data_IF_713539904641
#
_entry.id   IF_713539904641
#
_cell.length_a   1.000
_cell.length_b   1.000
_cell.length_c   1.000
_cell.angle_alpha   90.00
_cell.angle_beta   90.00
_cell.angle_gamma   90.00
#
_symmetry.space_group_name_H-M   'P 1'
#
loop_
_entity.id
_entity.type
_entity.pdbx_description
1 polymer ?
#
# COMPACT_ATOMS: atom_id res chain seq x y z
N UNK A 1 20.10 -7.72 6.63
CA UNK A 1 19.35 -5.83 5.23
C UNK A 1 19.72 -5.39 4.28
N UNK A 2 21.13 -6.13 3.21
CA UNK A 2 21.38 -6.38 2.22
C UNK A 2 20.48 -7.04 1.38
N UNK A 3 20.24 -8.11 1.44
CA UNK A 3 19.37 -8.88 0.55
C UNK A 3 17.75 -7.99 0.04
N UNK A 4 16.76 -7.41 1.07
CA UNK A 4 15.77 -6.94 0.34
C UNK A 4 16.14 -6.03 -0.82
N UNK A 5 17.07 -4.87 -0.44
CA UNK A 5 17.92 -3.88 -1.16
C UNK A 5 17.95 -4.25 -2.81
N UNK A 6 18.94 -5.45 -2.25
CA UNK A 6 19.64 -5.67 -3.74
C UNK A 6 18.30 -6.42 -4.78
N UNK A 7 17.13 -6.85 -3.97
CA UNK A 7 16.27 -7.44 -4.38
C UNK A 7 15.02 -6.47 -5.03
N UNK A 8 14.86 -5.11 -4.34
CA UNK A 8 14.35 -4.24 -4.77
C UNK A 8 14.87 -3.16 -5.97
N UNK A 9 16.49 -3.41 -6.05
CA UNK A 9 16.92 -2.76 -7.19
C UNK A 9 17.08 -3.64 -8.28
N UNK A 10 16.56 -4.63 -8.26
CA UNK A 10 16.76 -5.93 -9.73
C UNK A 10 15.56 -5.57 -9.74
N UNK A 11 14.28 -5.54 -9.33
CA UNK A 11 13.04 -5.50 -9.43
C UNK A 11 12.53 -4.04 -10.29
N UNK A 12 13.68 -3.18 -10.04
CA UNK A 12 13.64 -2.06 -10.17
C UNK A 12 14.64 -2.03 -11.80
N UNK A 13 15.18 -2.81 -11.95
CA UNK A 13 15.62 -2.78 -12.95
C UNK A 13 15.46 -4.16 -14.67
N UNK A 14 14.62 -4.53 -13.88
CA UNK A 14 13.35 -5.63 -15.02
C UNK A 14 12.49 -5.02 -15.30
N UNK A 15 11.89 -3.94 -14.41
CA UNK A 15 11.40 -3.07 -14.96
C UNK A 15 11.40 -2.16 -15.90
N UNK A 16 12.47 -1.66 -15.85
CA UNK A 16 13.10 -0.89 -17.21
C UNK A 16 13.49 -1.80 -18.25
N UNK A 17 13.18 -2.91 -18.10
CA UNK A 17 13.83 -3.97 -19.15
C UNK A 17 12.29 -4.51 -20.19
N UNK A 18 11.08 -4.45 -19.55
CA UNK A 18 9.87 -4.80 -20.25
C UNK A 18 9.70 -3.73 -21.18
N UNK A 19 10.13 -2.48 -20.85
CA UNK A 19 9.58 -1.74 -22.24
C UNK A 19 10.20 -2.00 -23.42
N UNK A 20 11.82 -2.62 -23.10
CA UNK A 20 12.38 -2.78 -24.40
C UNK A 20 11.93 -4.58 -24.71
N UNK A 21 12.01 -5.61 -24.24
CA UNK A 21 11.89 -6.69 -24.32
C UNK A 21 9.95 -6.56 -25.31
N UNK A 22 9.60 -5.83 -24.70
CA UNK A 22 8.37 -5.85 -25.71
C UNK A 22 8.05 -5.46 -27.09
N UNK A 23 9.25 -3.90 -26.98
CA UNK A 23 9.24 -3.56 -28.48
C UNK A 23 10.30 -4.55 -29.44
N UNK A 24 11.36 -5.45 -28.79
CA UNK A 24 11.75 -6.42 -29.35
C UNK A 24 11.14 -7.65 -30.27
N UNK A 25 9.76 -7.83 -29.44
CA UNK A 25 8.83 -8.74 -29.58
C UNK A 25 7.94 -8.47 -30.76
N UNK A 26 7.63 -6.91 -30.80
CA UNK A 26 6.84 -6.64 -31.61
C UNK A 26 7.07 -6.04 -33.16
N UNK A 27 8.59 -5.96 -33.06
CA UNK A 27 9.76 -5.79 -33.89
C UNK A 27 9.75 -7.32 -34.88
N UNK A 28 9.51 -8.32 -33.91
CA UNK A 28 9.75 -9.33 -34.50
C UNK A 28 9.04 -10.45 -35.45
N UNK A 29 7.54 -9.92 -34.56
CA UNK A 29 6.80 -10.49 -35.35
C UNK A 29 5.93 -9.36 -36.39
N UNK A 30 6.68 -8.10 -36.66
CA UNK A 30 6.34 -7.07 -37.68
C UNK A 30 6.91 -7.65 -39.26
N UNK A 31 8.32 -8.11 -38.96
CA UNK A 31 9.24 -8.46 -39.40
C UNK A 31 9.18 -9.91 -39.83
N UNK A 32 8.57 -10.75 -39.29
CA UNK A 32 8.05 -12.09 -39.46
C UNK A 32 6.98 -12.30 -40.58
N UNK A 33 6.23 -11.30 -40.28
CA UNK A 33 5.14 -11.60 -40.80
C UNK A 33 5.40 -10.97 -42.68
N UNK A 34 6.14 -9.94 -42.33
CA UNK A 34 6.43 -9.48 -44.15
C UNK A 34 7.54 -10.81 -44.67
N UNK A 35 8.03 -11.68 -43.99
CA UNK A 35 9.30 -12.22 -44.49
C UNK A 35 8.99 -13.67 -44.61
N UNK A 36 7.69 -14.49 -43.78
CA UNK A 36 7.28 -15.37 -44.07
C UNK A 36 8.13 -16.99 -43.21
N UNK A 37 9.13 -15.87 -42.53
CA UNK A 37 9.87 -17.08 -41.39
C UNK A 37 9.42 -16.89 -40.25
N UNK A 38 8.41 -18.27 -39.86
CA UNK A 38 7.88 -18.02 -38.38
C UNK A 38 8.94 -18.35 -37.57
N UNK A 39 9.91 -18.86 -38.06
CA UNK A 39 11.27 -19.77 -37.06
C UNK A 39 11.69 -18.54 -36.28
N UNK A 40 12.22 -17.18 -37.17
CA UNK A 40 12.43 -16.15 -36.15
C UNK A 40 11.98 -15.30 -35.13
N UNK A 41 10.81 -16.20 -35.00
CA UNK A 41 9.41 -15.43 -33.99
C UNK A 41 9.78 -15.85 -33.09
N UNK A 42 9.86 -16.93 -32.88
CA UNK A 42 10.25 -17.30 -31.06
C UNK A 42 10.78 -17.67 -30.60
N UNK A 43 12.02 -17.76 -30.67
CA UNK A 43 13.35 -17.06 -29.80
C UNK A 43 13.07 -15.58 -28.46
N UNK A 44 12.54 -14.65 -29.71
CA UNK A 44 12.09 -13.25 -28.56
C UNK A 44 10.66 -13.45 -27.74
N UNK A 45 9.77 -14.18 -28.32
CA UNK A 45 8.36 -14.42 -27.87
C UNK A 45 8.68 -15.56 -26.76
N UNK A 46 9.63 -16.82 -27.00
CA UNK A 46 9.74 -17.23 -25.52
C UNK A 46 10.30 -16.23 -24.52
N UNK A 47 11.76 -15.80 -24.68
CA UNK A 47 12.54 -14.36 -24.03
C UNK A 47 11.44 -13.67 -23.40
N UNK A 48 10.27 -12.99 -24.22
CA UNK A 48 9.48 -12.42 -23.33
C UNK A 48 8.82 -12.80 -22.75
N UNK A 49 7.78 -13.75 -22.71
CA UNK A 49 7.16 -14.73 -21.86
C UNK A 49 7.93 -14.95 -20.74
N UNK A 50 9.17 -15.22 -20.74
CA UNK A 50 10.03 -15.79 -19.30
C UNK A 50 9.98 -14.73 -18.15
N UNK A 51 10.68 -13.56 -18.99
CA UNK A 51 10.56 -12.60 -18.55
C UNK A 51 9.71 -12.06 -17.98
N UNK A 52 8.75 -11.92 -18.54
CA UNK A 52 6.99 -11.33 -18.05
C UNK A 52 6.31 -12.10 -16.94
N UNK A 53 6.55 -13.71 -16.61
CA UNK A 53 6.21 -14.73 -15.93
C UNK A 53 7.37 -14.39 -14.92
N UNK A 54 8.90 -14.20 -14.91
CA UNK A 54 9.38 -13.76 -13.72
C UNK A 54 9.05 -12.34 -13.16
N UNK A 55 8.85 -11.33 -14.00
CA UNK A 55 8.55 -10.57 -13.56
C UNK A 55 6.61 -10.25 -13.34
N UNK A 56 6.16 -11.06 -13.05
CA UNK A 56 5.25 -11.01 -12.81
C UNK A 56 4.63 -10.72 -11.09
N UNK A 57 3.94 -9.93 -10.87
CA UNK A 57 3.64 -8.63 -9.89
C UNK A 57 3.44 -9.50 -8.48
N UNK A 58 2.42 -10.89 -8.78
CA UNK A 58 1.94 -11.20 -8.14
C UNK A 58 3.69 -12.43 -7.19
N UNK A 59 4.63 -12.87 -8.10
CA UNK A 59 5.30 -13.72 -7.62
C UNK A 59 6.61 -12.64 -7.20
N UNK A 60 6.75 -11.68 -7.73
CA UNK A 60 7.79 -10.50 -7.12
C UNK A 60 7.41 -10.29 -5.86
N UNK A 61 5.97 -9.89 -5.75
CA UNK A 61 5.47 -9.28 -4.61
C UNK A 61 5.24 -10.23 -3.55
N UNK A 62 5.04 -11.37 -3.71
CA UNK A 62 4.83 -12.43 -2.74
C UNK A 62 6.40 -12.92 -2.06
N UNK A 63 7.81 -13.16 -3.15
CA UNK A 63 8.71 -13.17 -2.60
C UNK A 63 9.65 -12.07 -1.62
N UNK A 64 9.44 -10.81 -2.10
CA UNK A 64 9.49 -9.45 -1.35
C UNK A 64 8.82 -9.75 0.06
N UNK A 65 7.66 -9.49 0.29
CA UNK A 65 7.02 -10.00 1.29
C UNK A 65 7.82 -11.04 2.26
N UNK A 66 7.68 -12.48 1.71
CA UNK A 66 8.49 -13.33 2.40
C UNK A 66 9.59 -12.75 3.05
N UNK A 67 10.78 -12.12 1.96
CA UNK A 67 12.10 -11.75 2.18
C UNK A 67 12.08 -10.34 3.95
N UNK A 68 11.25 -9.58 3.51
CA UNK A 68 10.56 -8.32 4.55
C UNK A 68 9.97 -9.13 5.58
N UNK A 69 9.43 -9.81 6.05
CA UNK A 69 9.15 -10.46 6.89
C UNK A 69 9.70 -10.54 7.89
N UNK A 70 10.95 -11.33 8.24
CA UNK A 70 11.50 -11.48 9.06
C UNK A 70 12.07 -10.55 9.35
N UNK A 71 12.92 -9.27 8.72
CA UNK A 71 13.16 -8.06 8.74
C UNK A 71 12.40 -7.07 9.64
N UNK A 72 10.90 -7.01 9.16
CA UNK A 72 10.39 -6.29 10.05
C UNK A 72 9.59 -6.86 11.37
N UNK A 73 9.65 -8.10 11.58
CA UNK A 73 9.66 -8.94 13.09
C UNK A 73 11.00 -8.39 13.67
N UNK A 74 11.97 -8.29 13.12
CA UNK A 74 13.09 -8.33 14.33
C UNK A 74 13.44 -6.93 14.41
N UNK A 75 13.24 -6.14 13.45
CA UNK A 75 12.93 -4.43 13.56
C UNK A 75 12.19 -3.97 14.85
N UNK A 76 11.05 -4.64 14.69
CA UNK A 76 10.04 -4.22 16.02
C UNK A 76 10.42 -4.59 17.07
N UNK A 77 10.83 -5.65 17.41
CA UNK A 77 11.44 -6.28 18.31
C UNK A 77 12.08 -5.57 19.10
N UNK A 78 13.08 -5.46 18.28
CA UNK A 78 14.44 -4.47 18.52
C UNK A 78 14.18 -2.82 18.83
N UNK A 79 13.17 -2.40 18.47
CA UNK A 79 13.00 -1.08 18.53
C UNK A 79 11.89 -1.19 19.88
N UNK A 80 11.28 -1.88 19.99
CA UNK A 80 10.46 -2.15 21.56
C UNK A 80 11.06 -2.03 22.45
N UNK A 81 11.79 -3.34 22.51
CA UNK A 81 12.83 -3.30 23.63
C UNK A 81 13.97 -2.38 24.22
N UNK A 82 14.39 -1.53 23.27
CA UNK A 82 15.06 -0.23 23.57
C UNK A 82 14.25 0.76 24.01
N UNK A 83 13.36 0.90 23.18
CA UNK A 83 12.22 2.10 23.72
C UNK A 83 11.37 1.65 25.07
N UNK A 84 11.32 0.19 25.13
CA UNK A 84 10.60 -0.01 27.06
C UNK A 84 11.93 0.14 27.96
N UNK A 85 12.74 -0.52 27.68
CA UNK A 85 14.34 -0.27 28.66
C UNK A 85 14.46 1.15 28.89
N UNK A 86 14.37 2.12 27.44
CA UNK A 86 14.63 3.29 27.86
C UNK A 86 13.41 3.98 28.90
N UNK A 87 12.05 3.52 28.89
CA UNK A 87 10.92 3.91 29.69
C UNK A 87 11.31 3.79 30.75
N UNK A 88 11.80 2.31 31.21
CA UNK A 88 11.72 2.19 32.50
C UNK A 88 12.42 2.60 33.06
N UNK A 89 13.97 3.23 32.89
CA UNK A 89 14.74 4.07 33.38
C UNK A 89 14.74 5.41 33.46
N UNK A 90 13.74 5.55 33.46
CA UNK A 90 13.25 7.39 33.31
C UNK A 90 13.18 7.66 35.03
N UNK A 91 13.09 8.99 34.96
CA UNK A 91 12.74 9.59 37.02
C UNK A 91 11.11 9.16 36.93
N UNK A 92 11.50 8.61 38.45
CA UNK A 92 9.90 8.47 38.89
C UNK A 92 8.90 9.99 38.63
N UNK A 93 9.53 11.13 38.67
CA UNK A 93 8.95 12.63 38.31
C UNK A 93 8.08 12.13 36.99
N UNK A 94 8.50 11.39 36.07
CA UNK A 94 8.15 11.97 35.02
C UNK A 94 6.61 10.68 35.18
N UNK A 95 7.07 9.66 35.29
CA UNK A 95 5.78 8.40 35.58
C UNK A 95 4.94 8.60 36.26
N UNK A 96 4.88 10.09 36.98
CA UNK A 96 3.89 10.37 37.44
C UNK A 96 3.64 11.42 37.07
N UNK A 97 4.18 12.11 36.03
CA UNK A 97 3.19 13.20 35.16
C UNK A 97 2.35 13.17 34.11
N UNK A 98 3.26 11.76 33.37
CA UNK A 98 2.43 11.25 32.20
C UNK A 98 2.01 10.20 32.48
N UNK A 99 0.62 10.17 32.02
CA UNK A 99 -0.37 8.93 31.66
C UNK A 99 0.27 7.87 31.20
N UNK A 100 0.66 6.37 31.29
CA UNK A 100 0.86 5.50 30.49
C UNK A 100 0.35 5.38 29.24
N UNK A 101 -0.79 5.52 29.24
CA UNK A 101 -1.33 5.28 27.72
C UNK A 101 -1.55 6.31 26.84
N UNK A 102 -0.91 7.57 27.43
CA UNK A 102 -0.40 8.22 25.67
C UNK A 102 1.40 7.97 26.19
N UNK A 103 2.08 7.54 26.76
CA UNK A 103 3.35 7.27 26.48
C UNK A 103 2.95 6.06 25.39
N UNK A 104 2.31 4.89 25.81
CA UNK A 104 2.09 4.23 25.05
C UNK A 104 2.12 4.16 23.37
N UNK A 105 0.95 5.02 23.35
CA UNK A 105 0.43 5.70 22.12
C UNK A 105 1.64 6.25 21.55
N UNK A 106 2.94 7.32 21.84
CA UNK A 106 3.22 7.83 21.30
C UNK A 106 4.55 7.10 20.78
N UNK A 107 5.00 5.70 21.81
CA UNK A 107 5.49 4.74 21.42
C UNK A 107 5.33 4.25 19.69
N UNK A 108 4.18 3.93 20.53
CA UNK A 108 3.40 2.97 18.63
C UNK A 108 3.18 4.13 17.61
N UNK A 109 2.89 5.44 17.58
CA UNK A 109 3.44 6.57 16.68
C UNK A 109 4.53 6.27 16.59
N UNK A 110 5.59 6.49 16.88
CA UNK A 110 7.12 6.54 16.89
C UNK A 110 7.54 5.11 15.88
N UNK A 111 7.19 4.06 16.47
CA UNK A 111 7.18 2.97 15.58
C UNK A 111 6.30 2.75 13.93
N UNK A 112 5.55 3.08 14.04
CA UNK A 112 4.61 3.66 12.59
C UNK A 112 5.19 4.69 11.91
N UNK A 113 5.78 5.42 12.57
CA UNK A 113 6.65 6.23 11.63
C UNK A 113 8.21 6.14 10.83
N UNK A 114 9.03 5.49 11.97
CA UNK A 114 9.90 4.87 11.51
C UNK A 114 9.20 3.56 10.38
N UNK A 115 8.34 2.57 10.39
CA UNK A 115 7.90 2.22 9.15
C UNK A 115 7.54 2.96 8.06
N UNK A 116 6.67 4.01 8.16
CA UNK A 116 6.56 5.03 6.99
C UNK A 116 7.81 5.70 6.27
N UNK A 117 9.54 5.44 7.27
CA UNK A 117 10.53 6.24 6.42
C UNK A 117 11.03 5.24 5.33
N UNK A 118 11.09 3.77 5.93
CA UNK A 118 10.86 2.16 5.29
C UNK A 118 10.27 2.46 3.74
N UNK A 119 9.32 2.59 3.96
CA UNK A 119 8.27 2.24 2.77
C UNK A 119 8.60 3.61 1.89
N UNK A 120 9.35 5.04 2.24
CA UNK A 120 9.62 6.48 1.46
C UNK A 120 10.65 5.38 0.99
N UNK A 121 11.91 5.23 1.68
CA UNK A 121 13.20 4.78 0.66
C UNK A 121 13.39 3.21 0.45
N UNK A 122 12.75 2.45 0.45
CA UNK A 122 12.60 0.70 -0.45
C UNK A 122 11.79 0.63 -0.97
N UNK A 123 10.66 1.83 -1.07
CA UNK A 123 9.05 1.12 -1.47
C UNK A 123 9.21 2.29 -2.99
N UNK A 124 9.03 3.77 -2.23
CA UNK A 124 8.61 4.87 -3.18
C UNK A 124 9.95 5.04 -3.74
N UNK A 125 11.24 5.39 -3.77
CA UNK A 125 12.31 5.64 -3.99
C UNK A 125 12.71 5.11 -5.17
N UNK A 126 12.80 3.46 -4.72
CA UNK A 126 13.23 2.69 -6.28
C UNK A 126 11.96 3.29 -7.50
N UNK A 127 10.90 2.82 -6.72
CA UNK A 127 9.60 3.42 -8.12
C UNK A 127 10.08 4.83 -9.31
N UNK A 128 10.25 5.82 -8.37
CA UNK A 128 10.67 6.92 -8.82
C UNK A 128 11.45 7.55 -9.77
N UNK A 129 12.87 6.75 -9.30
CA UNK A 129 14.18 6.17 -10.20
C UNK A 129 13.70 5.55 -11.36
N UNK A 130 12.97 4.37 -11.38
CA UNK A 130 12.33 3.62 -12.38
C UNK A 130 11.50 4.62 -13.30
N UNK A 131 10.76 5.56 -13.26
CA UNK A 131 10.17 6.04 -13.83
C UNK A 131 10.78 7.52 -14.29
N UNK A 132 11.77 7.58 -13.84
CA UNK A 132 12.81 8.95 -14.32
C UNK A 132 13.97 8.13 -15.33
N UNK A 133 14.59 6.86 -15.30
CA UNK A 133 15.21 6.04 -16.01
C UNK A 133 14.60 5.79 -16.93
N UNK A 134 13.12 5.38 -17.06
CA UNK A 134 12.64 4.53 -18.06
C UNK A 134 12.12 5.81 -19.26
N UNK A 135 11.97 7.21 -18.97
CA UNK A 135 11.26 8.06 -19.62
C UNK A 135 12.20 8.46 -20.99
N UNK A 136 13.67 8.64 -20.75
CA UNK A 136 14.71 8.86 -21.74
C UNK A 136 14.98 8.10 -23.05
N UNK A 137 14.54 6.52 -22.05
CA UNK A 137 15.13 5.43 -22.82
C UNK A 137 14.01 4.81 -23.93
N UNK A 138 12.52 5.60 -23.24
CA UNK A 138 11.29 5.30 -23.99
C UNK A 138 11.25 6.33 -25.53
N UNK A 139 12.18 7.92 -25.02
CA UNK A 139 12.21 8.88 -26.07
C UNK A 139 13.13 8.53 -27.09
N UNK A 140 14.13 7.54 -26.69
CA UNK A 140 15.43 7.52 -27.89
C UNK A 140 15.06 6.31 -28.51
N UNK A 141 13.95 5.45 -28.26
CA UNK A 141 13.83 3.94 -28.51
C UNK A 141 12.70 3.57 -29.52
N UNK A 142 11.33 4.83 -29.30
CA UNK A 142 10.67 4.98 -29.47
C UNK A 142 10.10 6.18 -30.51
N UNK A 143 8.93 6.52 -31.27
CA UNK A 143 8.67 7.62 -31.96
C UNK A 143 7.99 8.39 -30.56
N UNK A 144 8.08 9.69 -30.88
CA UNK A 144 8.10 10.63 -29.66
C UNK A 144 6.95 10.69 -28.88
N UNK A 145 6.18 10.32 -30.03
CA UNK A 145 4.29 10.01 -29.40
C UNK A 145 3.51 9.02 -28.08
N UNK A 146 4.51 8.10 -28.15
CA UNK A 146 5.09 7.06 -27.63
C UNK A 146 5.16 7.78 -25.92
N UNK A 147 6.18 8.38 -25.74
CA UNK A 147 6.74 9.21 -24.57
C UNK A 147 6.10 10.55 -23.79
N UNK A 148 4.89 11.41 -25.22
CA UNK A 148 4.20 12.12 -24.67
C UNK A 148 3.09 11.12 -24.16
N UNK A 149 2.62 9.98 -24.61
CA UNK A 149 1.70 9.31 -24.07
C UNK A 149 1.53 8.89 -22.56
N UNK A 150 2.92 8.64 -22.33
CA UNK A 150 3.78 7.94 -20.83
C UNK A 150 3.47 9.49 -19.81
N UNK A 151 4.40 10.18 -20.59
CA UNK A 151 3.95 11.58 -19.61
C UNK A 151 2.75 11.82 -19.39
N UNK A 152 1.63 12.40 -20.21
CA UNK A 152 0.42 12.29 -19.79
C UNK A 152 -0.55 11.65 -18.71
N UNK A 153 0.25 10.28 -18.70
CA UNK A 153 -0.59 8.87 -18.06
C UNK A 153 0.21 9.43 -16.48
N UNK A 154 1.36 9.26 -16.53
CA UNK A 154 2.15 9.67 -15.52
C UNK A 154 1.45 11.28 -14.93
N UNK A 155 1.35 12.48 -15.50
CA UNK A 155 0.90 13.51 -15.00
C UNK A 155 -0.77 12.91 -13.97
N UNK A 156 -1.34 12.51 -15.02
CA UNK A 156 -3.33 12.73 -15.11
C UNK A 156 -3.44 11.67 -13.43
N UNK A 157 -2.27 10.43 -13.34
CA UNK A 157 -2.49 9.78 -12.45
C UNK A 157 -1.85 10.36 -10.88
N UNK A 158 -0.78 10.96 -10.96
CA UNK A 158 -0.03 12.64 -9.69
C UNK A 158 -1.42 13.27 -9.58
N UNK A 159 -2.43 13.76 -10.39
CA UNK A 159 -3.29 14.29 -10.04
C UNK A 159 -4.53 14.12 -9.46
N UNK A 160 -4.67 12.79 -9.90
CA UNK A 160 -5.77 12.17 -9.15
C UNK A 160 -5.36 11.81 -7.98
N UNK A 161 -4.08 11.13 -7.51
CA UNK A 161 -3.61 10.42 -6.23
C UNK A 161 -3.75 11.82 -5.49
N UNK A 162 -3.17 13.14 -5.84
CA UNK A 162 -3.08 14.13 -5.13
C UNK A 162 -4.34 14.65 -4.92
N UNK A 163 -5.47 14.50 -5.71
CA UNK A 163 -6.89 14.61 -5.18
C UNK A 163 -7.64 14.01 -4.71
N UNK A 164 -7.29 12.66 -4.82
CA UNK A 164 -7.92 11.34 -3.86
C UNK A 164 -7.01 11.83 -2.33
N UNK A 165 -5.86 11.58 -1.88
CA UNK A 165 -5.20 12.14 -0.96
C UNK A 165 -5.85 13.84 0.28
N UNK A 166 -6.07 14.51 -0.62
CA UNK A 166 -6.91 15.54 -0.42
C UNK A 166 -7.93 16.21 0.42
N UNK A 167 -8.44 14.81 -0.10
CA UNK A 167 -10.27 14.55 -0.41
C UNK A 167 -10.48 13.94 0.73
N UNK A 168 -9.39 12.72 1.18
CA UNK A 168 -9.54 11.60 1.95
C UNK A 168 -8.65 12.11 2.96
N UNK A 169 -7.88 12.74 3.61
CA UNK A 169 -7.49 13.41 4.53
C UNK A 169 -7.73 13.75 5.78
N UNK A 170 -8.91 14.73 5.77
CA UNK A 170 -9.50 15.31 6.83
C UNK A 170 -10.20 14.35 7.53
N UNK A 171 -10.87 13.14 6.68
CA UNK A 171 -11.58 12.60 7.50
C UNK A 171 -11.33 11.48 7.82
N UNK A 172 -10.09 11.04 7.39
CA UNK A 172 -9.06 10.14 8.19
C UNK A 172 -8.59 10.99 9.35
N UNK A 173 -8.28 12.00 9.56
CA UNK A 173 -8.03 12.33 10.87
C UNK A 173 -9.37 12.78 11.82
N UNK A 174 -10.54 12.77 10.76
CA UNK A 174 -11.75 12.91 12.28
C UNK A 174 -11.66 11.53 12.90
N UNK A 175 -11.74 10.04 11.39
CA UNK A 175 -11.68 9.02 12.38
C UNK A 175 -10.55 8.61 13.41
N UNK A 176 -9.64 9.01 12.72
CA UNK A 176 -8.51 8.70 13.80
C UNK A 176 -8.54 9.08 15.55
N UNK A 177 -9.27 10.25 15.18
CA UNK A 177 -9.33 11.17 16.87
C UNK A 177 -10.43 10.45 17.32
N UNK A 178 -11.40 9.70 17.07
CA UNK A 178 -12.50 9.15 17.14
C UNK A 178 -12.61 7.73 18.13
N UNK A 179 -11.72 7.47 17.01
CA UNK A 179 -11.39 5.87 17.06
C UNK A 179 -10.05 5.98 18.19
N UNK A 180 -9.26 6.83 18.90
CA UNK A 180 -8.26 7.00 19.98
C UNK A 180 -8.95 7.36 21.21
N UNK A 181 -10.12 8.08 21.28
CA UNK A 181 -11.06 8.67 22.16
C UNK A 181 -12.18 7.04 22.71
N UNK A 182 -12.52 6.77 21.63
CA UNK A 182 -13.13 5.55 22.13
C UNK A 182 -11.73 4.44 22.90
N UNK A 183 -11.03 4.23 22.10
CA UNK A 183 -9.73 3.53 23.41
C UNK A 183 -9.53 4.21 24.54
N UNK A 184 -9.46 5.43 24.53
CA UNK A 184 -9.27 6.16 25.85
C UNK A 184 -10.31 5.76 26.56
N UNK A 185 -11.78 5.94 26.18
CA UNK A 185 -12.76 5.53 27.12
C UNK A 185 -12.50 4.14 27.94
N UNK A 186 -12.18 3.22 26.95
CA UNK A 186 -11.70 1.37 27.09
C UNK A 186 -11.12 1.50 27.95
N UNK A 187 -9.67 1.72 28.25
CA UNK A 187 -8.71 1.29 28.64
C UNK A 187 -8.96 2.14 30.64
N UNK A 188 -9.88 3.42 30.32
CA UNK A 188 -10.05 4.25 31.79
C UNK A 188 -11.11 3.08 32.21
N UNK A 189 -12.04 2.65 31.75
CA UNK A 189 -13.19 1.19 32.09
C UNK A 189 -12.50 0.28 32.62
N UNK A 190 -11.54 -0.26 31.79
CA UNK A 190 -10.82 -1.09 32.22
C UNK A 190 -9.87 -0.83 33.78
N UNK A 191 -8.85 0.10 33.98
CA UNK A 191 -8.29 0.21 34.89
C UNK A 191 -9.37 0.87 35.96
N UNK A 192 -10.47 1.58 35.66
CA UNK A 192 -11.54 1.56 36.83
C UNK A 192 -12.63 1.19 36.89
N UNK A 193 -12.18 -0.71 36.74
CA UNK A 193 -12.94 -1.36 37.13
C UNK A 193 -13.29 -2.22 38.14
N UNK A 194 -12.59 -2.12 39.11
CA UNK A 194 -12.69 -2.96 40.66
C UNK A 194 -13.50 -1.18 41.04
N UNK A 195 -13.39 0.04 41.14
CA UNK A 195 -14.55 0.82 41.55
C UNK A 195 -15.66 0.73 40.65
N UNK A 196 -15.83 0.85 39.58
CA UNK A 196 -17.19 0.31 39.26
C UNK A 196 -17.83 -0.69 39.63
N UNK A 197 -17.51 -1.46 39.65
CA UNK A 197 -17.71 -2.61 40.45
C UNK A 197 -18.64 -2.65 41.76
N UNK A 198 -17.64 -2.29 42.29
CA UNK A 198 -18.15 -1.72 44.06
C UNK A 198 -19.19 -0.91 43.93
N UNK A 199 -19.43 0.05 43.13
CA UNK A 199 -20.11 1.14 43.46
C UNK A 199 -21.80 0.55 42.30
N UNK A 200 -21.48 -0.76 41.68
CA UNK A 200 -23.13 -1.36 40.98
C UNK A 200 -22.75 -0.54 39.77
N UNK A 201 -21.96 0.12 39.21
CA UNK A 201 -21.77 1.11 37.76
C UNK A 201 -21.26 0.52 36.68
N UNK A 202 -21.06 -0.76 36.84
CA UNK A 202 -20.33 -1.76 35.38
C UNK A 202 -21.34 -1.46 34.20
N UNK A 203 -22.41 -1.46 34.62
CA UNK A 203 -23.90 -1.37 33.41
C UNK A 203 -23.25 -0.31 32.77
N UNK A 204 -23.59 0.78 33.69
CA UNK A 204 -23.07 2.40 33.17
C UNK A 204 -21.99 2.52 31.77
N UNK A 205 -20.58 2.19 32.25
CA UNK A 205 -19.58 1.92 31.41
C UNK A 205 -19.48 0.83 30.18
N UNK A 206 -20.45 0.57 30.30
CA UNK A 206 -20.64 -0.63 29.07
C UNK A 206 -21.78 -0.04 28.50
N UNK A 207 -22.70 0.73 28.95
CA UNK A 207 -23.27 1.69 27.81
C UNK A 207 -23.01 2.86 27.29
N UNK A 208 -21.76 3.48 28.15
CA UNK A 208 -21.12 5.00 27.92
C UNK A 208 -20.02 3.95 26.51
N UNK A 209 -19.48 3.33 26.34
CA UNK A 209 -18.86 2.40 25.85
C UNK A 209 -19.38 2.21 24.48
N UNK A 210 -20.41 1.82 24.49
CA UNK A 210 -21.68 1.47 23.76
C UNK A 210 -21.87 1.99 22.74
N UNK A 211 -22.23 3.36 23.34
CA UNK A 211 -22.74 4.23 22.67
C UNK A 211 -21.87 5.33 21.89
N UNK A 212 -20.40 5.27 22.08
CA UNK A 212 -19.13 5.95 21.91
C UNK A 212 -18.66 4.88 20.47
N UNK A 213 -18.75 3.55 20.21
CA UNK A 213 -18.72 2.31 19.48
C UNK A 213 -19.85 2.34 18.27
N UNK A 214 -21.18 3.06 18.41
CA UNK A 214 -21.85 3.40 17.77
C UNK A 214 -21.88 4.28 16.64
N UNK A 215 -20.99 5.60 17.61
CA UNK A 215 -20.87 6.58 17.10
C UNK A 215 -19.78 6.59 16.10
N UNK A 216 -18.36 5.64 16.57
CA UNK A 216 -17.33 5.01 15.62
C UNK A 216 -17.99 4.31 14.21
N UNK A 217 -18.89 3.59 14.63
CA UNK A 217 -19.12 2.27 13.64
C UNK A 217 -20.37 3.24 12.35
N UNK A 218 -21.19 4.20 12.99
CA UNK A 218 -21.93 4.77 11.89
C UNK A 218 -21.13 5.43 11.07
N UNK A 219 -19.75 6.26 11.64
CA UNK A 219 -18.83 6.34 10.66
C UNK A 219 -17.98 5.82 10.00
N UNK A 220 -17.96 4.58 10.50
CA UNK A 220 -17.18 3.57 9.70
C UNK A 220 -18.25 2.94 8.60
N UNK A 221 -19.55 2.39 8.80
CA UNK A 221 -20.69 2.14 8.20
C UNK A 221 -21.34 2.85 6.63
N UNK A 222 -20.90 4.28 7.08
CA UNK A 222 -21.72 4.87 5.80
C UNK A 222 -20.33 5.32 4.92
N UNK A 223 -19.30 4.47 5.60
CA UNK A 223 -18.03 4.70 4.53
C UNK A 223 -18.34 3.29 3.38
N UNK A 224 -18.68 1.66 3.62
CA UNK A 224 -18.67 0.85 3.11
C UNK A 224 -19.59 0.79 2.09
N UNK A 225 -20.93 1.49 2.80
CA UNK A 225 -22.10 2.18 1.64
C UNK A 225 -21.80 2.58 0.26
N UNK A 226 -20.71 3.57 0.79
CA UNK A 226 -20.13 4.90 -0.46
C UNK A 226 -19.18 3.99 -0.97
N UNK A 227 -18.55 2.88 -0.84
CA UNK A 227 -17.23 2.12 -1.66
C UNK A 227 -18.00 1.09 -2.14
N UNK A 228 -18.91 0.78 -2.48
CA UNK A 228 -19.28 -0.26 -3.02
C UNK A 228 -19.82 0.66 -4.39
N UNK A 229 -19.20 0.73 -5.84
CA UNK A 229 -19.18 1.25 -6.92
C UNK A 229 -21.43 0.75 -7.19
N UNK A 230 -21.43 1.65 -7.50
CA UNK A 230 -23.03 1.49 -7.76
C UNK A 230 -23.22 0.93 -8.99
N UNK A 231 -24.14 -0.28 -8.47
CA UNK A 231 -23.96 -1.56 -9.33
C UNK A 231 -24.69 -1.28 -10.80
N UNK A 232 -24.96 0.04 -10.77
CA UNK A 232 -25.90 0.83 -11.87
C UNK A 232 -24.59 0.90 -13.13
N UNK A 233 -23.87 1.30 -13.22
CA UNK A 233 -22.71 1.53 -13.92
C UNK A 233 -22.21 0.71 -14.64
N UNK A 234 -22.26 -0.96 -14.41
CA UNK A 234 -21.62 -1.88 -15.15
C UNK A 234 -22.67 -3.18 -15.98
N UNK A 235 -23.64 -2.50 -15.86
CA UNK A 235 -24.72 -2.81 -16.74
C UNK A 235 -24.47 -2.61 -18.38
N UNK A 236 -24.43 -1.23 -18.77
CA UNK A 236 -23.92 -0.89 -20.17
C UNK A 236 -22.67 -1.25 -20.87
N UNK A 237 -21.98 -2.28 -20.25
CA UNK A 237 -20.82 -3.25 -20.63
C UNK A 237 -21.09 -4.58 -21.20
N UNK A 238 -21.67 -4.73 -20.84
CA UNK A 238 -21.88 -6.73 -20.25
C UNK A 238 -22.62 -6.75 -21.96
N UNK A 239 -23.84 -6.17 -22.76
CA UNK A 239 -24.29 -6.46 -23.71
C UNK A 239 -24.37 -6.39 -24.69
N UNK A 240 -23.16 -6.50 -24.92
CA UNK A 240 -22.52 -6.35 -26.58
C UNK A 240 -22.06 -7.51 -27.13
N UNK A 241 -21.97 -8.89 -26.65
CA UNK A 241 -21.44 -9.89 -27.03
C UNK A 241 -22.06 -11.21 -26.77
N UNK A 242 -22.85 -11.84 -27.10
CA UNK A 242 -23.73 -12.92 -27.76
C UNK A 242 -24.80 -12.92 -28.17
N UNK A 243 -24.85 -12.22 -30.13
CA UNK A 243 -25.73 -13.14 -31.15
C UNK A 243 -24.87 -13.44 -32.40
N UNK A 244 -25.16 -14.15 -33.13
CA UNK A 244 -24.49 -14.81 -34.25
C UNK A 244 -23.56 -15.96 -34.26
N UNK A 245 -23.28 -17.02 -34.36
CA UNK A 245 -24.34 -17.48 -35.06
C UNK A 245 -24.31 -19.38 -35.02
N UNK A 246 -25.30 -19.76 -35.27
CA UNK A 246 -25.40 -21.39 -35.33
C UNK A 246 -26.01 -21.19 -36.65
N UNK A 247 -25.34 -22.39 -37.03
CA UNK A 247 -25.53 -23.09 -38.72
C UNK A 247 -26.77 -23.93 -38.62
#
# INVERSE_FOLDING_TARGET
MIAPIVLTLAEAGMNLLEPILAGRFFQSVADGSSAGEMSAIWRPMMTYVITYIVNSSVMTASLRKYLWLPVDIWRKYTMNHGIHDHIMNLPVAYHVSVDATDTTKAVDLGTKASRMLEIALFEVLPKVLTLFGATPILLTTYPPFVALIQFCVVVLSAIITKRKISIVNPRRDENIKSSQDLERIRQNGLRGWASAARHFRVRDEVTVYGDQLRSVSKGSAHRTIRLQPSSHDLSHLCSCRFRHAEP
#
